data_IF_642612934182
#
_entry.id   IF_642612934182
#
_cell.length_a   1.000
_cell.length_b   1.000
_cell.length_c   1.000
_cell.angle_alpha   90.00
_cell.angle_beta   90.00
_cell.angle_gamma   90.00
#
_symmetry.space_group_name_H-M   'P 1'
#
loop_
_entity.id
_entity.type
_entity.pdbx_description
1 polymer ?
#
# COMPACT_ATOMS: atom_id res chain seq x y z
N UNK A 1 13.89 -13.07 -7.53
CA UNK A 1 12.77 -11.88 -7.45
C UNK A 1 11.99 -11.66 -6.28
N UNK A 2 12.94 -11.56 -5.01
CA UNK A 2 12.65 -11.13 -3.14
C UNK A 2 11.30 -9.95 -3.35
N UNK A 3 11.23 -9.22 -4.35
CA UNK A 3 10.75 -8.06 -4.00
C UNK A 3 9.15 -8.15 -4.81
N UNK A 4 8.92 -9.03 -5.80
CA UNK A 4 7.47 -9.34 -6.01
C UNK A 4 7.19 -10.57 -5.23
N UNK A 5 7.55 -11.64 -4.52
CA UNK A 5 7.05 -12.11 -3.30
C UNK A 5 6.14 -11.36 -1.57
N UNK A 6 7.51 -10.09 -1.39
CA UNK A 6 6.90 -9.42 -0.12
C UNK A 6 5.65 -8.49 -0.46
N UNK A 7 5.79 -8.05 -1.97
CA UNK A 7 4.52 -6.99 -2.23
C UNK A 7 2.98 -7.62 -2.25
N UNK A 8 3.04 -8.77 -2.63
CA UNK A 8 2.18 -9.85 -2.85
C UNK A 8 1.63 -10.25 -1.52
N UNK A 9 2.39 -10.53 -0.74
CA UNK A 9 2.43 -10.95 0.54
C UNK A 9 1.77 -9.89 1.31
N UNK A 10 2.47 -8.23 1.45
CA UNK A 10 1.70 -7.34 1.55
C UNK A 10 0.00 -7.04 1.06
N UNK A 11 0.10 -7.57 -0.47
CA UNK A 11 -1.68 -6.70 -0.65
C UNK A 11 -2.14 -8.01 -0.11
N UNK A 12 -2.28 -9.15 -0.05
CA UNK A 12 -2.49 -9.86 0.56
C UNK A 12 -3.53 -10.15 1.69
N UNK A 13 -2.48 -9.23 2.59
CA UNK A 13 -2.58 -9.19 4.07
C UNK A 13 -3.74 -7.77 3.95
N UNK A 14 -3.59 -7.34 3.47
CA UNK A 14 -4.22 -5.70 3.51
C UNK A 14 -6.18 -6.01 2.64
N UNK A 15 -6.75 -7.33 2.16
CA UNK A 15 -7.38 -7.75 2.21
C UNK A 15 -8.40 -7.90 3.78
N UNK A 16 -7.61 -8.96 4.39
CA UNK A 16 -7.86 -9.36 5.59
C UNK A 16 -7.41 -7.92 6.74
N UNK A 17 -7.13 -7.85 6.72
CA UNK A 17 -6.52 -6.14 7.74
C UNK A 17 -5.76 -4.91 7.15
N UNK A 18 -7.01 -4.38 6.83
CA UNK A 18 -6.81 -2.85 5.84
C UNK A 18 -5.76 -1.94 6.38
N UNK A 19 -5.66 -2.08 7.64
CA UNK A 19 -4.87 -1.12 8.38
C UNK A 19 -3.49 -1.83 8.84
N UNK A 20 -2.67 -3.20 8.80
CA UNK A 20 -1.84 -3.98 9.84
C UNK A 20 -0.71 -3.10 9.80
N UNK A 21 0.34 -3.29 11.12
CA UNK A 21 1.10 -2.57 11.33
C UNK A 21 2.17 -2.21 10.36
N UNK A 22 2.35 -1.23 10.12
CA UNK A 22 3.33 -0.87 9.35
C UNK A 22 2.76 0.49 8.19
N UNK A 23 1.34 0.44 8.29
CA UNK A 23 0.38 0.81 7.23
C UNK A 23 0.41 2.95 8.18
N UNK A 24 0.75 3.31 7.27
CA UNK A 24 0.87 4.98 7.65
C UNK A 24 -0.09 6.04 6.83
N UNK A 25 -1.03 6.99 7.38
CA UNK A 25 -2.01 7.99 6.14
C UNK A 25 -0.97 8.73 5.60
N UNK A 26 -1.86 9.03 4.44
CA UNK A 26 -0.81 9.77 3.47
C UNK A 26 -1.12 10.97 4.19
N UNK A 27 -0.14 12.06 3.91
CA UNK A 27 0.14 13.63 4.66
C UNK A 27 -0.72 14.04 3.43
N UNK A 28 -1.57 15.22 3.73
CA UNK A 28 -2.25 15.94 1.94
C UNK A 28 -3.40 15.36 1.23
N UNK A 29 -2.78 13.92 1.26
CA UNK A 29 -4.26 13.56 0.38
C UNK A 29 -5.16 12.46 1.21
N UNK A 30 -5.91 11.66 1.05
CA UNK A 30 -6.92 10.03 1.56
C UNK A 30 -5.93 9.26 1.22
N UNK A 31 -5.96 7.97 1.62
CA UNK A 31 -5.21 7.10 1.33
C UNK A 31 -3.98 7.05 2.50
N UNK A 32 -3.08 5.51 2.21
CA UNK A 32 -2.55 5.13 3.63
C UNK A 32 -1.35 4.75 2.20
N UNK A 33 -0.55 4.62 3.28
CA UNK A 33 1.14 4.01 2.76
C UNK A 33 2.04 2.20 3.24
N UNK A 34 1.77 1.37 2.72
CA UNK A 34 2.71 0.29 3.43
C UNK A 34 3.92 -0.15 3.06
N UNK A 35 4.95 -0.17 3.31
CA UNK A 35 6.06 -0.94 2.94
C UNK A 35 6.35 -2.68 2.93
N UNK A 36 6.83 -2.71 1.90
CA UNK A 36 7.35 -4.32 1.30
C UNK A 36 8.43 -4.52 0.68
N UNK A 37 9.41 -4.07 1.63
CA UNK A 37 11.11 -4.29 1.53
C UNK A 37 11.01 -2.45 0.96
N UNK A 38 11.63 -2.71 -0.33
CA UNK A 38 12.42 -1.23 -0.69
C UNK A 38 11.17 -0.66 -1.91
N UNK A 39 10.20 -1.26 -1.41
CA UNK A 39 8.54 -0.92 -2.44
C UNK A 39 7.80 -0.30 -1.60
N UNK A 40 6.78 1.15 -1.51
CA UNK A 40 5.61 0.98 -1.12
C UNK A 40 4.54 0.79 -1.84
N UNK A 41 3.57 0.24 -1.24
CA UNK A 41 2.10 0.39 -1.88
C UNK A 41 1.26 0.95 -1.39
N UNK A 42 0.72 2.41 -2.11
CA UNK A 42 0.10 2.97 -1.51
C UNK A 42 -1.51 2.75 -1.90
N UNK A 43 -2.61 2.59 -1.19
CA UNK A 43 -3.91 2.36 -1.38
C UNK A 43 -5.27 3.08 -0.68
N UNK A 44 -6.25 3.22 -0.87
CA UNK A 44 -7.34 3.43 -0.10
C UNK A 44 -8.17 2.60 0.20
N UNK A 45 -9.31 2.57 1.50
CA UNK A 45 -10.31 1.55 1.72
C UNK A 45 -11.35 2.30 1.85
N UNK A 46 -11.90 1.50 1.19
CA UNK A 46 -13.74 1.93 0.99
C UNK A 46 -14.22 0.98 2.09
N UNK A 47 -15.14 2.15 2.92
CA UNK A 47 -15.66 1.81 3.89
C UNK A 47 -17.04 0.73 3.62
N UNK A 48 -17.67 1.41 2.81
CA UNK A 48 -18.88 0.99 2.46
C UNK A 48 -18.51 0.19 1.50
N UNK A 49 -17.89 -0.06 0.15
CA UNK A 49 -17.23 -1.66 -0.33
C UNK A 49 -17.35 -2.33 0.40
N UNK A 50 -16.56 -2.33 1.45
CA UNK A 50 -14.98 -3.30 1.94
C UNK A 50 -14.43 -3.49 1.46
N UNK A 51 -13.76 -2.33 0.42
CA UNK A 51 -12.33 -3.16 -0.53
C UNK A 51 -11.18 -2.05 -0.32
N UNK A 52 -10.64 -2.39 -0.58
CA UNK A 52 -9.08 -1.82 -0.94
C UNK A 52 -8.70 -1.62 -2.37
N UNK A 53 -8.35 -0.13 -2.48
CA UNK A 53 -7.84 0.00 -4.07
C UNK A 53 -6.48 -0.23 -3.90
N UNK A 54 -5.58 -0.67 -4.74
CA UNK A 54 -4.47 -0.80 -5.12
C UNK A 54 -3.66 0.66 -5.96
N UNK A 55 -3.77 1.63 -5.19
CA UNK A 55 -3.46 2.86 -6.22
C UNK A 55 -2.20 3.11 -7.10
N UNK A 56 -1.13 2.59 -6.40
CA UNK A 56 -0.13 2.71 -6.96
C UNK A 56 1.27 1.98 -5.70
N UNK A 57 2.06 1.31 -6.93
CA UNK A 57 3.24 -0.10 -6.30
C UNK A 57 4.68 1.07 -7.21
N UNK A 58 5.29 1.29 -5.86
CA UNK A 58 6.12 2.02 -6.35
C UNK A 58 7.79 1.75 -5.31
N UNK A 59 8.68 1.85 -6.18
CA UNK A 59 10.29 1.70 -5.01
C UNK A 59 10.72 3.13 -4.23
N UNK A 60 10.64 2.70 -3.29
CA UNK A 60 10.41 3.95 -2.13
C UNK A 60 11.30 5.58 -2.43
N UNK A 61 12.52 5.09 -3.90
CA UNK A 61 12.75 5.96 -3.90
C UNK A 61 12.11 7.05 -5.04
N UNK A 62 10.98 6.65 -5.70
CA UNK A 62 10.71 7.07 -7.14
C UNK A 62 8.95 6.89 -6.97
N UNK A 63 8.23 6.02 -5.89
CA UNK A 63 6.93 5.74 -5.61
C UNK A 63 6.16 7.16 -5.61
N UNK A 64 6.40 8.55 -5.44
CA UNK A 64 5.76 9.99 -5.36
C UNK A 64 5.71 10.72 -6.45
N UNK A 65 7.14 10.14 -7.08
CA UNK A 65 7.34 11.08 -8.57
C UNK A 65 6.09 11.61 -9.35
N UNK A 66 5.22 10.81 -9.51
CA UNK A 66 4.09 10.52 -10.40
C UNK A 66 2.56 10.63 -9.74
N UNK A 67 2.38 10.72 -8.58
CA UNK A 67 1.59 10.76 -7.85
C UNK A 67 0.60 11.86 -7.29
#
# INVERSE_FOLDING_TARGET
>A
EPNYSRIKQRILLLASNPRPRGSSKLTGREGWRIRAGDYRIIYEICEQDKSVTILHIGHRRNVYKNL
#
